data_IF_143553271902
#
_entry.id   IF_143553271902
#
_cell.length_a   1.000
_cell.length_b   1.000
_cell.length_c   1.000
_cell.angle_alpha   90.00
_cell.angle_beta   90.00
_cell.angle_gamma   90.00
#
_symmetry.space_group_name_H-M   'P 1'
#
loop_
_entity.id
_entity.type
_entity.pdbx_description
1 polymer ?
#
# COMPACT_ATOMS: atom_id res chain seq x y z
N UNK A 1 -5.25 10.10 -31.33
CA UNK A 1 -3.83 9.44 -30.98
C UNK A 1 -3.95 8.18 -31.20
N UNK A 2 -2.63 7.55 -32.07
CA UNK A 2 -2.77 6.38 -32.43
C UNK A 2 -2.28 5.11 -31.27
N UNK A 3 -3.24 3.99 -30.89
CA UNK A 3 -2.64 2.99 -30.25
C UNK A 3 -1.31 2.38 -30.82
N UNK A 4 -0.67 2.19 -29.81
CA UNK A 4 0.94 1.69 -30.09
C UNK A 4 0.91 -0.06 -29.51
N UNK A 5 0.47 -0.45 -30.38
CA UNK A 5 0.48 -2.15 -30.50
C UNK A 5 1.74 -3.00 -29.52
N UNK A 6 2.54 -2.27 -29.28
CA UNK A 6 4.11 -2.57 -28.60
C UNK A 6 3.72 -2.94 -27.59
N UNK A 7 2.79 -1.45 -26.59
CA UNK A 7 2.80 -1.73 -25.45
C UNK A 7 1.43 -3.08 -24.95
N UNK A 8 0.61 -3.24 -25.96
CA UNK A 8 -0.46 -3.87 -25.76
C UNK A 8 0.05 -5.46 -25.47
N UNK A 9 1.59 -6.18 -25.92
CA UNK A 9 2.02 -7.10 -26.70
C UNK A 9 2.56 -6.93 -24.68
N UNK A 10 3.13 -6.32 -24.20
CA UNK A 10 4.35 -6.29 -23.38
C UNK A 10 3.22 -6.45 -21.96
N UNK A 11 1.90 -5.94 -21.88
CA UNK A 11 0.55 -6.26 -21.27
C UNK A 11 0.40 -8.04 -21.12
N UNK A 12 0.08 -8.77 -22.27
CA UNK A 12 -0.01 -10.74 -22.09
C UNK A 12 1.19 -11.09 -21.36
N UNK A 13 1.99 -10.53 -20.75
CA UNK A 13 3.02 -11.50 -20.62
C UNK A 13 2.76 -11.63 -18.84
N UNK A 14 2.15 -10.48 -18.13
CA UNK A 14 2.42 -10.36 -16.82
C UNK A 14 1.12 -10.64 -15.98
N UNK A 15 0.04 -10.78 -17.19
CA UNK A 15 -1.44 -11.00 -16.75
C UNK A 15 -1.52 -12.44 -15.89
N UNK A 16 -0.49 -13.57 -16.56
CA UNK A 16 -1.39 -15.18 -16.41
C UNK A 16 -0.62 -15.76 -15.71
N UNK A 17 -0.13 -15.41 -14.53
CA UNK A 17 0.03 -16.01 -13.04
C UNK A 17 -0.61 -15.21 -12.14
N UNK A 18 -1.45 -16.62 -11.40
CA UNK A 18 -1.50 -16.04 -10.39
C UNK A 18 -3.10 -16.04 -9.66
N UNK A 19 -3.88 -17.37 -10.30
CA UNK A 19 -4.91 -17.69 -9.16
C UNK A 19 -4.98 -18.92 -8.55
N UNK A 20 -5.28 -18.40 -7.16
CA UNK A 20 -4.87 -19.41 -5.85
C UNK A 20 -6.48 -19.48 -5.09
N UNK A 21 -6.87 -20.75 -4.55
CA UNK A 21 -8.37 -20.49 -3.83
C UNK A 21 -8.11 -20.58 -2.66
N UNK A 22 -9.59 -20.44 -2.00
CA UNK A 22 -9.74 -19.96 -0.85
C UNK A 22 -10.25 -21.29 0.30
N UNK A 23 -9.67 -21.12 1.52
CA UNK A 23 -9.52 -22.12 2.83
C UNK A 23 -10.36 -21.07 3.88
N UNK A 24 -11.32 -21.70 3.92
CA UNK A 24 -12.55 -21.39 5.55
C UNK A 24 -11.37 -22.04 6.42
N UNK A 25 -11.54 -21.58 7.87
CA UNK A 25 -11.34 -21.79 8.88
C UNK A 25 -12.05 -20.99 10.13
N UNK A 26 -12.66 -21.80 11.37
CA UNK A 26 -13.66 -21.18 12.42
C UNK A 26 -12.82 -20.61 13.17
N UNK A 27 -13.11 -19.94 13.98
CA UNK A 27 -12.84 -19.50 14.80
C UNK A 27 -13.72 -19.64 16.73
N UNK A 28 -13.43 -19.99 17.18
CA UNK A 28 -13.46 -20.22 19.03
C UNK A 28 -13.23 -18.49 19.62
N UNK A 29 -14.43 -17.98 20.71
CA UNK A 29 -14.26 -16.73 21.26
C UNK A 29 -12.97 -17.06 22.54
N UNK A 30 -12.09 -16.51 22.95
CA UNK A 30 -12.25 -16.17 23.91
C UNK A 30 -11.80 -13.84 24.27
N UNK A 31 -12.60 -13.98 25.65
CA UNK A 31 -12.78 -12.56 26.10
C UNK A 31 -11.28 -12.45 26.68
N UNK A 32 -11.05 -10.65 26.25
CA UNK A 32 -9.91 -10.06 26.96
C UNK A 32 -10.50 -9.01 27.15
N UNK A 33 -10.03 -8.55 28.73
CA UNK A 33 -9.98 -7.46 29.00
C UNK A 33 -9.71 -6.06 28.30
N UNK A 34 -10.31 -5.05 28.82
CA UNK A 34 -10.29 -3.34 28.03
C UNK A 34 -8.94 -2.95 28.88
N UNK A 35 -8.00 -2.60 27.47
CA UNK A 35 -6.81 -1.54 27.49
C UNK A 35 -7.37 -0.62 26.46
N UNK A 36 -7.38 0.55 27.07
CA UNK A 36 -6.85 2.14 26.31
C UNK A 36 -7.29 1.68 25.04
N UNK A 37 -8.13 2.08 24.20
CA UNK A 37 -7.71 1.87 22.56
C UNK A 37 -7.34 2.79 22.40
N UNK A 38 -6.22 2.90 21.17
CA UNK A 38 -5.36 3.71 20.40
C UNK A 38 -6.77 4.90 19.47
N UNK A 39 -6.36 5.68 19.20
CA UNK A 39 -6.49 6.45 18.14
C UNK A 39 -8.34 5.83 17.34
N UNK A 40 -9.32 5.66 17.13
CA UNK A 40 -9.88 4.45 16.37
C UNK A 40 -9.65 4.76 14.55
N UNK A 41 -8.76 3.81 14.20
CA UNK A 41 -8.76 3.68 12.77
C UNK A 41 -10.41 3.64 12.23
N UNK A 42 -10.36 4.47 11.70
CA UNK A 42 -12.04 4.42 10.94
C UNK A 42 -12.46 3.40 10.26
N UNK A 43 -13.52 2.63 10.83
CA UNK A 43 -13.95 1.24 10.27
C UNK A 43 -13.59 1.32 8.84
N UNK A 44 -13.11 -0.15 8.51
CA UNK A 44 -12.84 -0.53 6.97
C UNK A 44 -13.79 -1.44 6.61
N UNK A 45 -14.96 -1.27 6.43
CA UNK A 45 -16.06 -1.66 5.83
C UNK A 45 -16.85 -1.20 4.58
N UNK A 46 -17.83 -2.35 4.25
CA UNK A 46 -18.53 -2.29 2.46
C UNK A 46 -19.38 -0.81 2.65
N UNK A 47 -19.88 -0.71 4.06
CA UNK A 47 -21.12 0.26 4.59
C UNK A 47 -20.35 2.02 4.39
N UNK A 48 -18.49 2.52 4.97
CA UNK A 48 -18.34 3.49 4.45
C UNK A 48 -17.81 3.39 3.16
N UNK A 49 -17.70 2.48 2.21
CA UNK A 49 -17.13 2.94 1.19
C UNK A 49 -18.23 2.74 0.37
N UNK A 50 -19.56 2.26 0.70
CA UNK A 50 -21.04 2.98 -0.29
C UNK A 50 -21.56 3.86 0.10
N UNK A 51 -21.41 4.38 1.18
CA UNK A 51 -21.26 5.85 1.48
C UNK A 51 -20.66 6.84 0.88
N UNK A 52 -19.34 6.90 0.84
CA UNK A 52 -18.64 7.04 0.17
C UNK A 52 -19.07 7.94 -1.25
N UNK A 53 -19.73 7.02 -2.12
CA UNK A 53 -20.13 6.90 -3.41
C UNK A 53 -21.74 7.33 -3.38
N UNK A 54 -22.25 7.15 -2.32
CA UNK A 54 -23.79 7.96 -1.75
C UNK A 54 -24.89 6.66 -2.10
N UNK A 55 -24.46 5.54 -1.87
CA UNK A 55 -24.94 4.07 -1.68
C UNK A 55 -25.90 3.67 -2.87
N UNK A 56 -24.52 4.03 -3.66
CA UNK A 56 -24.73 3.25 -5.10
C UNK A 56 -25.30 1.84 -5.45
N UNK A 57 -26.25 1.81 -6.68
CA UNK A 57 -27.10 0.47 -6.61
C UNK A 57 -26.18 -0.18 -8.45
N UNK A 58 -26.53 -1.15 -8.41
CA UNK A 58 -26.28 -1.80 -9.62
C UNK A 58 -27.07 -1.07 -10.62
N UNK A 59 -25.87 -1.00 -11.69
CA UNK A 59 -26.38 -0.14 -13.08
C UNK A 59 -27.49 -0.87 -13.55
N UNK A 60 -28.89 -0.28 -14.00
CA UNK A 60 -29.49 -0.86 -14.88
C UNK A 60 -29.35 -1.43 -16.15
N UNK A 61 -28.67 -0.60 -17.03
CA UNK A 61 -28.13 -0.99 -18.26
C UNK A 61 -26.21 -0.73 -18.58
N UNK A 62 -25.56 -1.26 -19.18
CA UNK A 62 -23.66 -0.63 -19.22
C UNK A 62 -23.85 -0.84 -20.38
N UNK A 63 -23.48 0.34 -21.09
CA UNK A 63 -22.98 1.02 -22.47
C UNK A 63 -21.35 0.89 -22.69
N UNK A 64 -21.04 1.17 -21.31
CA UNK A 64 -19.35 0.82 -21.60
C UNK A 64 -19.24 -0.14 -21.89
N UNK A 65 -18.20 -0.34 -23.49
CA UNK A 65 -17.48 -1.65 -23.45
C UNK A 65 -16.25 -1.83 -23.40
N UNK A 66 -16.27 -2.88 -22.45
CA UNK A 66 -14.83 -3.84 -21.83
C UNK A 66 -13.66 -3.48 -22.80
N UNK A 67 -12.76 -3.41 -22.08
CA UNK A 67 -11.46 -2.92 -22.69
C UNK A 67 -10.71 -4.00 -23.68
N UNK A 68 -11.18 -5.22 -23.05
CA UNK A 68 -10.77 -6.78 -23.89
C UNK A 68 -11.98 -7.34 -24.60
N UNK A 69 -13.23 -6.47 -24.54
CA UNK A 69 -14.57 -7.08 -25.09
C UNK A 69 -14.85 -7.49 -24.19
N UNK A 70 -14.52 -8.23 -23.19
CA UNK A 70 -15.45 -9.19 -22.28
C UNK A 70 -16.43 -8.28 -21.04
N UNK A 71 -17.73 -8.17 -22.44
CA UNK A 71 -18.80 -6.99 -21.86
C UNK A 71 -19.47 -8.02 -21.17
N UNK A 72 -19.32 -9.81 -21.55
CA UNK A 72 -20.73 -10.02 -20.69
C UNK A 72 -20.17 -10.38 -19.08
N UNK A 73 -18.59 -10.24 -18.51
CA UNK A 73 -18.49 -10.80 -17.16
C UNK A 73 -18.39 -9.49 -16.73
N UNK A 74 -18.55 -8.09 -17.57
CA UNK A 74 -18.63 -6.83 -16.39
C UNK A 74 -20.01 -6.52 -16.23
N UNK A 75 -20.95 -7.02 -17.04
CA UNK A 75 -22.20 -7.15 -16.73
C UNK A 75 -22.55 -8.18 -15.84
N UNK A 76 -22.04 -9.47 -15.83
CA UNK A 76 -22.06 -10.36 -14.31
C UNK A 76 -21.44 -9.83 -13.34
N UNK A 77 -20.27 -9.26 -13.02
CA UNK A 77 -19.32 -8.64 -12.19
C UNK A 77 -20.56 -7.19 -11.78
N UNK A 78 -21.29 -6.47 -11.87
CA UNK A 78 -21.76 -5.13 -12.01
C UNK A 78 -23.19 -5.78 -10.94
N UNK A 79 -23.36 -6.51 -11.71
CA UNK A 79 -25.15 -7.35 -11.29
C UNK A 79 -24.76 -8.11 -9.56
N UNK A 80 -23.62 -8.34 -9.27
CA UNK A 80 -23.59 -8.84 -8.01
C UNK A 80 -23.88 -7.99 -6.47
N UNK A 81 -24.24 -7.83 -4.98
CA UNK A 81 -24.15 -7.50 -4.35
C UNK A 81 -22.96 -7.71 -4.13
N UNK A 82 -22.27 -6.36 -3.33
CA UNK A 82 -20.64 -5.72 -2.79
C UNK A 82 -20.23 -7.14 -1.97
N UNK A 83 -21.37 -8.05 -1.07
CA UNK A 83 -21.19 -8.85 0.21
C UNK A 83 -20.54 -10.22 -0.45
N UNK A 84 -21.52 -10.75 -1.76
CA UNK A 84 -21.08 -11.70 -2.37
C UNK A 84 -20.50 -11.41 -3.85
N UNK A 85 -19.71 -10.30 -4.09
CA UNK A 85 -19.29 -10.21 -5.18
C UNK A 85 -17.60 -10.79 -5.07
N UNK A 86 -17.60 -11.23 -6.01
CA UNK A 86 -16.41 -12.35 -6.37
C UNK A 86 -15.30 -11.16 -7.12
N UNK A 87 -14.62 -10.69 -6.10
CA UNK A 87 -13.59 -9.82 -6.29
C UNK A 87 -12.28 -10.13 -7.03
N UNK A 88 -12.47 -11.65 -7.40
CA UNK A 88 -10.89 -11.99 -8.68
C UNK A 88 -11.30 -11.80 -9.72
N UNK A 89 -12.96 -11.39 -9.86
CA UNK A 89 -13.31 -10.96 -11.71
C UNK A 89 -13.48 -9.19 -11.57
N UNK A 90 -12.67 -8.76 -10.55
CA UNK A 90 -12.40 -6.67 -10.78
C UNK A 90 -11.00 -7.01 -11.49
N UNK A 91 -10.35 -8.07 -12.39
CA UNK A 91 -9.52 -7.72 -13.51
C UNK A 91 -10.16 -7.20 -14.87
N UNK A 92 -11.49 -7.43 -14.65
CA UNK A 92 -12.18 -7.11 -16.55
C UNK A 92 -12.21 -5.98 -16.19
N UNK A 93 -12.36 -5.04 -14.51
CA UNK A 93 -13.14 -3.97 -14.82
C UNK A 93 -11.69 -2.75 -14.65
N UNK A 94 -10.63 -3.22 -13.86
CA UNK A 94 -9.51 -2.13 -13.85
C UNK A 94 -8.98 -1.88 -14.57
N UNK A 95 -8.80 -2.78 -15.98
CA UNK A 95 -8.10 -1.95 -17.69
C UNK A 95 -8.99 -0.81 -17.70
N UNK A 96 -10.03 -1.12 -17.72
CA UNK A 96 -11.72 -0.04 -18.25
C UNK A 96 -10.84 1.57 -17.50
N UNK A 97 -10.64 1.39 -15.80
CA UNK A 97 -10.59 2.61 -15.35
C UNK A 97 -9.27 3.44 -15.70
N UNK A 98 -8.69 2.80 -16.87
CA UNK A 98 -7.21 3.68 -17.51
C UNK A 98 -7.94 3.32 -18.94
N UNK A 99 -8.42 2.67 -19.74
CA UNK A 99 -8.04 2.52 -20.83
C UNK A 99 -9.86 3.41 -21.63
N UNK A 100 -10.41 2.59 -21.16
CA UNK A 100 -12.01 2.93 -21.64
C UNK A 100 -12.70 4.41 -20.98
N UNK A 101 -14.09 4.90 -21.73
CA UNK A 101 -14.82 6.12 -21.31
C UNK A 101 -15.68 5.73 -20.47
N UNK A 102 -15.11 5.61 -19.10
CA UNK A 102 -15.77 4.91 -17.98
C UNK A 102 -17.41 5.94 -17.80
N UNK A 103 -18.29 5.04 -17.52
CA UNK A 103 -20.13 4.94 -17.36
C UNK A 103 -20.04 5.26 -16.03
N UNK A 104 -20.28 7.02 -15.64
CA UNK A 104 -20.69 7.15 -14.38
C UNK A 104 -21.24 6.61 -12.93
N UNK A 105 -22.56 5.83 -13.32
CA UNK A 105 -23.19 5.15 -12.25
C UNK A 105 -22.22 3.78 -12.57
N UNK A 106 -21.33 3.28 -13.76
CA UNK A 106 -20.98 1.77 -13.42
C UNK A 106 -19.71 1.85 -12.20
N UNK A 107 -18.90 3.02 -12.67
CA UNK A 107 -18.03 3.03 -12.37
C UNK A 107 -18.44 4.28 -10.05
N UNK A 108 -19.42 4.92 -9.92
CA UNK A 108 -19.66 4.91 -8.66
C UNK A 108 -20.04 3.23 -7.81
N UNK A 109 -20.69 2.14 -8.63
CA UNK A 109 -20.85 1.13 -7.78
C UNK A 109 -19.58 -0.01 -7.94
N UNK A 110 -19.24 0.39 -9.01
CA UNK A 110 -18.02 -1.06 -9.34
C UNK A 110 -16.30 -0.42 -8.37
N UNK A 111 -16.31 0.89 -8.08
CA UNK A 111 -14.78 1.21 -8.23
C UNK A 111 -14.64 1.24 -6.34
N UNK A 112 -16.13 1.11 -5.40
CA UNK A 112 -16.06 0.69 -4.19
C UNK A 112 -15.40 -0.80 -3.87
N UNK A 113 -15.78 -1.62 -4.96
CA UNK A 113 -14.91 -2.81 -5.01
C UNK A 113 -13.30 -2.69 -5.37
N UNK A 114 -12.87 -2.21 -6.26
CA UNK A 114 -11.95 -2.12 -6.18
C UNK A 114 -10.79 -1.65 -4.90
N UNK A 115 -11.37 -0.59 -4.35
CA UNK A 115 -10.83 -0.26 -3.24
C UNK A 115 -10.75 -0.92 -1.82
N UNK A 116 -12.23 -1.82 -1.87
CA UNK A 116 -11.86 -2.87 -0.95
C UNK A 116 -10.75 -4.08 -1.23
N UNK A 117 -10.99 -4.36 -2.61
CA UNK A 117 -9.70 -5.54 -3.32
C UNK A 117 -8.54 -5.11 -2.59
N UNK A 118 -8.35 -3.65 -3.09
CA UNK A 118 -7.02 -3.32 -2.80
C UNK A 118 -6.71 -3.06 -1.07
N UNK A 119 -7.62 -3.40 -0.02
CA UNK A 119 -7.34 -3.20 1.08
C UNK A 119 -7.26 -4.32 1.65
N UNK A 120 -8.21 -5.45 1.12
CA UNK A 120 -7.77 -6.78 1.30
C UNK A 120 -6.60 -7.44 1.09
N UNK A 121 -5.78 -7.04 -0.46
CA UNK A 121 -4.46 -7.71 -0.86
C UNK A 121 -3.33 -6.77 -0.05
N UNK A 122 -3.80 -5.70 0.57
CA UNK A 122 -2.79 -5.05 1.68
C UNK A 122 -3.07 -5.59 3.11
N UNK A 123 -4.02 -5.75 3.41
CA UNK A 123 -4.54 -6.29 4.68
C UNK A 123 -3.45 -7.81 4.85
N UNK A 124 -4.02 -8.59 3.84
CA UNK A 124 -3.05 -10.15 3.53
C UNK A 124 -1.73 -9.84 3.25
N UNK A 125 -0.98 -8.92 3.45
CA UNK A 125 0.52 -9.39 3.03
C UNK A 125 0.40 -9.29 1.78
N UNK A 126 0.15 -9.24 0.76
CA UNK A 126 0.00 -9.69 -0.59
C UNK A 126 1.02 -8.42 -1.44
N UNK A 127 1.77 -8.97 -1.90
CA UNK A 127 2.57 -8.00 -2.94
C UNK A 127 1.46 -7.50 -3.77
N UNK A 128 1.43 -6.05 -4.27
CA UNK A 128 0.87 -5.56 -5.57
C UNK A 128 0.81 -5.90 -6.66
N UNK A 129 -0.25 -7.13 -7.36
CA UNK A 129 0.23 -7.87 -8.22
C UNK A 129 -1.47 -8.43 -8.77
N UNK A 130 -1.64 -7.81 -10.50
CA UNK A 130 -2.64 -8.08 -10.89
C UNK A 130 -3.70 -6.91 -10.50
N UNK A 131 -4.65 -6.86 -11.08
CA UNK A 131 -5.64 -5.60 -10.53
C UNK A 131 -5.24 -4.57 -9.48
N UNK A 132 -4.95 -4.59 -8.32
CA UNK A 132 -4.51 -3.69 -7.43
C UNK A 132 -3.45 -3.03 -7.85
N UNK A 133 -2.77 -3.28 -8.73
CA UNK A 133 -1.50 -2.57 -9.27
C UNK A 133 -2.06 -1.31 -10.17
N UNK A 134 -2.93 -1.83 -11.05
CA UNK A 134 -3.98 -0.69 -12.14
C UNK A 134 -4.51 0.04 -11.28
N UNK A 135 -4.92 0.21 -10.09
CA UNK A 135 -5.42 1.58 -9.76
C UNK A 135 -4.41 2.97 -9.34
N UNK A 136 -3.03 2.41 -9.41
CA UNK A 136 -2.57 3.34 -9.24
C UNK A 136 -2.16 3.69 -10.90
N UNK A 137 -2.09 3.03 -11.42
CA UNK A 137 -1.79 3.48 -13.35
C UNK A 137 -2.92 4.47 -13.64
N UNK A 138 -4.00 3.67 -13.33
CA UNK A 138 -5.45 4.03 -14.18
C UNK A 138 -5.91 5.49 -12.96
N UNK A 139 -4.95 5.86 -12.03
CA UNK A 139 -5.01 7.31 -10.88
C UNK A 139 -4.25 8.33 -12.11
N UNK A 140 -3.00 7.88 -12.30
CA UNK A 140 -1.77 8.34 -12.94
C UNK A 140 -2.03 8.45 -14.69
N UNK A 141 -2.37 7.42 -15.33
CA UNK A 141 -2.55 7.19 -16.77
C UNK A 141 -4.04 7.98 -16.94
N UNK A 142 -5.16 7.06 -16.84
CA UNK A 142 -6.28 7.13 -16.76
C UNK A 142 -6.88 8.47 -16.00
N UNK A 143 -6.51 9.39 -15.40
CA UNK A 143 -6.86 10.84 -14.44
C UNK A 143 -7.63 10.14 -13.93
N UNK A 144 -7.99 9.21 -13.43
CA UNK A 144 -9.87 8.41 -12.83
C UNK A 144 -10.22 9.27 -11.79
N UNK A 145 -9.59 9.72 -11.16
CA UNK A 145 -9.67 10.71 -9.39
C UNK A 145 -10.11 12.30 -10.42
N UNK A 146 -9.42 12.24 -11.01
CA UNK A 146 -9.94 13.90 -11.69
C UNK A 146 -11.34 13.57 -12.80
N UNK A 147 -11.11 12.98 -13.18
CA UNK A 147 -12.63 12.41 -13.85
C UNK A 147 -14.08 12.10 -13.61
N UNK A 148 -13.60 11.46 -12.76
CA UNK A 148 -14.82 10.70 -12.25
C UNK A 148 -15.39 10.70 -10.32
N UNK A 149 -14.06 11.61 -9.54
CA UNK A 149 -14.49 11.98 -8.42
C UNK A 149 -14.60 13.29 -7.93
N UNK A 150 -15.63 14.04 -7.58
CA UNK A 150 -15.85 15.11 -6.72
C UNK A 150 -15.15 15.32 -5.97
N UNK A 151 -14.47 16.81 -5.26
CA UNK A 151 -13.70 17.12 -4.17
C UNK A 151 -13.37 15.71 -3.00
N UNK A 152 -15.23 16.16 -2.70
CA UNK A 152 -15.34 15.76 -1.26
C UNK A 152 -15.34 13.99 -1.33
N UNK A 153 -15.37 13.86 -2.78
CA UNK A 153 -15.23 11.86 -2.72
C UNK A 153 -13.66 11.70 -2.54
N UNK A 154 -13.11 12.27 -3.60
CA UNK A 154 -11.46 12.08 -3.45
C UNK A 154 -11.15 12.21 -2.09
N UNK A 155 -11.37 13.17 -1.64
CA UNK A 155 -10.80 13.32 0.17
C UNK A 155 -11.35 12.16 0.96
N UNK A 156 -12.89 11.17 0.47
CA UNK A 156 -13.08 10.72 1.10
C UNK A 156 -12.23 9.37 0.85
N UNK A 157 -11.94 8.89 -0.25
CA UNK A 157 -10.80 7.95 -1.01
C UNK A 157 -9.61 8.29 -0.36
N UNK A 158 -9.15 9.36 -0.45
CA UNK A 158 -7.53 9.21 0.14
C UNK A 158 -7.52 8.85 1.30
N UNK A 159 -8.89 9.21 2.44
CA UNK A 159 -8.55 9.16 3.53
C UNK A 159 -9.14 7.25 3.67
N UNK A 160 -9.76 6.66 3.27
CA UNK A 160 -9.38 5.51 3.16
C UNK A 160 -8.62 4.67 2.58
N UNK A 161 -7.69 5.15 1.41
CA UNK A 161 -6.49 4.22 1.14
C UNK A 161 -5.65 4.50 2.75
N UNK A 162 -5.20 5.83 3.10
CA UNK A 162 -4.52 6.26 4.37
C UNK A 162 -4.84 5.43 5.42
N UNK A 163 -5.98 5.10 5.96
CA UNK A 163 -6.32 4.56 7.16
C UNK A 163 -6.31 2.98 6.60
N UNK A 164 -6.53 2.24 5.75
CA UNK A 164 -6.17 0.88 5.25
C UNK A 164 -4.77 0.88 4.98
N UNK A 165 -3.86 1.63 4.81
CA UNK A 165 -2.36 1.35 5.27
C UNK A 165 -1.95 1.21 6.97
N UNK A 166 -2.37 2.58 7.45
CA UNK A 166 -1.93 2.29 9.01
C UNK A 166 -3.29 1.02 9.66
N UNK A 167 -4.49 0.74 9.05
CA UNK A 167 -4.35 -0.54 9.70
C UNK A 167 -3.72 -1.53 9.55
N UNK A 168 -2.95 -1.97 8.13
CA UNK A 168 -1.83 -2.77 8.00
C UNK A 168 -0.46 -2.47 8.50
N UNK A 169 -0.23 -1.53 9.07
CA UNK A 169 0.96 -1.33 10.10
C UNK A 169 0.49 -1.02 11.34
N UNK A 170 -0.90 -1.15 11.97
CA UNK A 170 -1.66 -2.06 12.71
C UNK A 170 -1.34 -3.31 13.28
N UNK A 171 -1.12 -3.96 11.93
CA UNK A 171 -1.57 -5.05 12.15
C UNK A 171 -0.23 -6.29 12.17
N UNK A 172 1.48 -5.66 11.92
CA UNK A 172 2.69 -6.02 12.56
C UNK A 172 2.41 -6.28 13.86
N UNK A 173 3.05 -7.99 13.61
CA UNK A 173 3.04 -8.32 15.05
C UNK A 173 5.40 -8.84 15.22
N UNK A 174 5.47 -9.08 14.02
CA UNK A 174 6.93 -9.75 13.86
C UNK A 174 7.83 -8.64 12.66
N UNK A 175 9.24 -8.32 13.48
CA UNK A 175 10.32 -7.49 12.28
C UNK A 175 10.20 -7.95 11.68
N UNK A 176 10.32 -9.72 11.19
CA UNK A 176 10.49 -10.58 10.49
C UNK A 176 9.68 -11.71 10.26
N UNK A 177 8.89 -12.34 9.04
CA UNK A 177 8.15 -13.19 8.84
C UNK A 177 7.80 -13.48 7.64
N UNK A 178 7.32 -14.37 7.03
CA UNK A 178 7.09 -14.49 5.81
C UNK A 178 5.36 -14.93 5.57
N UNK A 179 4.38 -14.26 5.26
CA UNK A 179 3.30 -14.61 5.09
C UNK A 179 2.57 -14.39 3.45
N UNK A 180 1.73 -15.33 2.74
CA UNK A 180 1.56 -15.20 1.13
C UNK A 180 2.26 -14.77 0.44
N UNK A 181 3.55 -15.76 0.55
CA UNK A 181 4.70 -15.49 -0.08
C UNK A 181 5.58 -14.11 -0.09
N UNK A 182 4.86 -13.28 0.95
CA UNK A 182 6.05 -12.05 0.68
C UNK A 182 6.47 -11.83 2.35
N UNK A 183 7.33 -11.37 2.51
CA UNK A 183 7.94 -11.07 3.50
C UNK A 183 7.06 -9.73 4.51
N UNK A 184 7.50 -9.66 5.72
CA UNK A 184 6.44 -8.86 6.41
C UNK A 184 6.35 -7.59 6.27
N UNK A 185 7.59 -7.19 5.80
CA UNK A 185 7.80 -5.61 5.24
C UNK A 185 7.57 -5.46 3.97
N UNK A 186 6.71 -6.45 2.97
CA UNK A 186 6.49 -6.16 1.51
C UNK A 186 5.38 -4.70 1.83
N UNK A 187 5.06 -4.11 2.57
CA UNK A 187 4.19 -2.97 2.81
C UNK A 187 4.77 -1.80 2.25
N UNK A 188 6.22 -1.85 2.82
CA UNK A 188 7.19 -0.94 1.56
C UNK A 188 6.86 -0.61 0.51
N UNK A 189 6.87 -1.91 -0.28
CA UNK A 189 6.88 -1.51 -1.89
C UNK A 189 5.06 -0.75 -2.22
N UNK A 190 4.56 -1.45 -0.95
CA UNK A 190 2.89 -0.59 -1.24
C UNK A 190 2.84 0.67 -0.94
N UNK A 191 3.65 1.12 0.15
CA UNK A 191 4.01 2.92 0.13
C UNK A 191 4.20 3.85 -0.97
N UNK A 192 5.81 2.82 -1.18
CA UNK A 192 6.01 3.98 -2.19
C UNK A 192 5.16 3.47 -3.74
N UNK A 193 4.20 2.78 -4.04
CA UNK A 193 3.35 2.96 -4.97
C UNK A 193 2.05 3.78 -4.80
N UNK A 194 1.42 4.08 -3.43
CA UNK A 194 0.60 5.00 -2.94
C UNK A 194 1.13 6.58 -3.14
N UNK A 195 2.28 6.67 -2.76
CA UNK A 195 3.22 7.89 -2.90
C UNK A 195 2.88 8.47 -3.91
N UNK A 196 2.43 7.93 -5.19
CA UNK A 196 2.92 8.23 -6.52
C UNK A 196 1.98 8.87 -7.23
N UNK A 197 0.41 8.84 -6.22
CA UNK A 197 -0.97 9.44 -6.57
C UNK A 197 -1.84 9.88 -5.26
N UNK A 198 -1.26 9.33 -4.13
CA UNK A 198 -1.69 10.81 -3.12
C UNK A 198 -0.38 11.22 -1.81
N UNK A 199 -0.79 12.16 -1.57
CA UNK A 199 -0.12 13.05 -0.74
C UNK A 199 0.11 12.04 0.78
N UNK A 200 1.19 11.47 1.45
CA UNK A 200 1.78 10.51 2.47
C UNK A 200 1.39 11.59 3.75
N UNK A 201 1.56 12.81 3.94
CA UNK A 201 2.23 13.65 5.04
C UNK A 201 1.20 13.29 6.15
N UNK A 202 -0.16 13.34 6.35
CA UNK A 202 -0.84 12.64 7.31
C UNK A 202 -0.43 11.08 7.88
N UNK A 203 -0.22 10.26 6.85
CA UNK A 203 -0.14 8.77 7.28
C UNK A 203 1.25 8.61 7.46
N UNK A 204 2.30 9.87 7.14
CA UNK A 204 3.42 9.66 7.90
C UNK A 204 3.53 9.90 9.00
N UNK A 205 3.21 11.19 9.42
CA UNK A 205 3.03 11.68 10.82
C UNK A 205 2.20 10.67 11.50
N UNK A 206 1.19 9.75 11.46
CA UNK A 206 0.43 9.12 12.32
C UNK A 206 1.16 7.85 12.59
N UNK A 207 1.86 7.62 11.35
CA UNK A 207 2.60 6.18 11.55
C UNK A 207 3.76 6.14 12.46
N UNK A 208 4.90 7.22 11.94
CA UNK A 208 5.98 7.96 13.72
C UNK A 208 5.17 8.26 14.11
N UNK A 209 3.86 8.79 14.78
CA UNK A 209 3.69 8.45 16.22
C UNK A 209 3.71 7.39 16.99
N UNK A 210 3.87 6.35 16.45
CA UNK A 210 3.96 4.74 16.84
C UNK A 210 3.00 4.23 17.52
N UNK A 211 2.02 5.13 17.92
CA UNK A 211 0.78 4.85 18.64
C UNK A 211 0.35 3.33 19.05
N UNK A 212 1.17 2.08 18.10
CA UNK A 212 0.73 1.23 18.30
C UNK A 212 1.84 0.38 18.36
N UNK A 213 2.34 -0.92 19.02
CA UNK A 213 3.43 -2.02 18.72
C UNK A 213 3.62 -2.32 17.40
N UNK A 214 2.24 -2.70 16.55
CA UNK A 214 2.60 -2.71 14.80
C UNK A 214 3.63 -1.65 14.18
N UNK A 215 2.93 0.21 14.36
CA UNK A 215 3.46 1.07 14.02
C UNK A 215 4.99 0.97 14.42
N UNK A 216 5.41 0.42 15.39
CA UNK A 216 6.54 0.09 15.85
C UNK A 216 7.30 -0.82 15.49
N UNK A 217 6.80 -1.66 15.55
CA UNK A 217 7.20 -2.81 14.65
C UNK A 217 7.72 -2.63 13.01
N UNK A 218 6.71 -2.18 12.15
CA UNK A 218 7.23 -1.29 10.74
C UNK A 218 8.04 -0.29 11.07
N UNK A 219 8.23 0.76 12.02
CA UNK A 219 9.21 1.63 12.26
C UNK A 219 10.62 0.78 12.20
N UNK A 220 10.93 0.05 13.07
CA UNK A 220 12.14 -0.73 13.01
C UNK A 220 12.74 -1.45 11.62
N UNK A 221 11.48 -2.04 11.30
CA UNK A 221 11.78 -2.65 9.74
C UNK A 221 12.37 -1.62 8.78
N UNK A 222 11.72 -0.80 8.84
CA UNK A 222 11.89 1.02 7.81
C UNK A 222 13.72 1.03 8.15
N UNK A 223 13.76 0.90 9.69
CA UNK A 223 14.68 2.18 10.00
C UNK A 223 16.02 1.23 9.89
N UNK A 224 16.32 -0.45 9.84
CA UNK A 224 16.85 -1.03 9.68
C UNK A 224 17.59 -0.94 8.03
N UNK A 225 16.87 -0.76 7.57
CA UNK A 225 17.23 -0.97 6.00
C UNK A 225 18.27 -0.01 5.61
N UNK A 226 17.95 1.34 6.87
CA UNK A 226 18.95 2.43 6.54
C UNK A 226 20.43 1.89 7.30
N UNK A 227 20.17 1.61 8.65
CA UNK A 227 21.30 1.48 9.24
C UNK A 227 22.58 0.26 9.13
N UNK A 228 21.86 -0.27 8.13
CA UNK A 228 23.39 -1.51 7.63
C UNK A 228 23.47 -1.96 6.40
N UNK A 229 24.27 -2.66 5.75
CA UNK A 229 24.30 -3.04 4.54
C UNK A 229 23.62 -4.33 4.46
N UNK A 230 23.78 -4.93 3.74
CA UNK A 230 22.45 -6.07 3.33
C UNK A 230 22.66 -7.05 3.77
N UNK A 231 24.48 -7.83 3.80
CA UNK A 231 25.02 -8.65 4.79
C UNK A 231 24.89 -8.65 6.09
N UNK A 232 24.95 -7.23 6.60
CA UNK A 232 24.97 -6.78 7.85
C UNK A 232 23.48 -6.50 9.12
N UNK A 233 22.53 -6.63 8.17
CA UNK A 233 21.11 -6.48 8.53
C UNK A 233 20.94 -7.65 9.83
N UNK A 234 21.03 -7.15 10.86
CA UNK A 234 20.63 -7.99 11.62
C UNK A 234 19.03 -8.47 11.74
N UNK A 235 17.95 -7.73 11.20
CA UNK A 235 16.69 -8.18 10.89
C UNK A 235 16.26 -9.09 9.95
N UNK A 236 16.88 -8.97 8.47
CA UNK A 236 16.69 -9.86 7.26
C UNK A 236 17.71 -10.43 6.42
N UNK A 237 17.72 -11.65 6.14
CA UNK A 237 18.43 -12.04 5.31
C UNK A 237 18.91 -11.17 4.59
N UNK A 238 20.38 -11.29 3.82
CA UNK A 238 20.73 -10.63 3.22
C UNK A 238 19.83 -9.85 1.42
N UNK A 239 19.13 -11.77 0.76
CA UNK A 239 18.39 -11.42 -0.19
C UNK A 239 17.03 -10.77 0.27
N UNK A 240 16.74 -10.55 1.05
CA UNK A 240 15.40 -10.76 1.85
C UNK A 240 15.60 -8.66 2.75
N UNK A 241 16.55 -8.17 2.36
CA UNK A 241 16.94 -6.90 2.86
C UNK A 241 15.69 -5.85 1.97
N UNK A 242 14.99 -5.09 3.14
CA UNK A 242 14.07 -4.47 1.73
C UNK A 242 15.20 -2.77 0.86
N UNK A 243 14.96 -2.93 0.00
CA UNK A 243 15.02 -2.22 -1.27
C UNK A 243 14.08 -0.50 -0.99
N UNK A 244 14.00 0.56 -0.12
CA UNK A 244 13.39 1.10 0.31
C UNK A 244 12.95 2.06 -0.45
N UNK A 245 12.97 2.37 -1.99
CA UNK A 245 12.61 2.80 -3.09
C UNK A 245 12.21 2.04 -4.00
N UNK A 246 12.16 0.72 -3.83
CA UNK A 246 10.96 -0.37 -4.62
C UNK A 246 9.64 -0.24 -4.55
N UNK A 247 8.80 -0.15 -5.54
CA UNK A 247 7.18 -0.06 -5.68
C UNK A 247 7.14 -1.40 -6.72
N UNK A 248 5.28 -1.39 -5.95
CA UNK A 248 5.10 -2.65 -7.10
C UNK A 248 3.30 -2.06 -7.94
N UNK A 249 4.25 -0.50 -8.35
CA UNK A 249 2.78 -0.16 -9.47
C UNK A 249 3.40 -0.17 -10.66
N UNK A 250 2.38 -0.28 -11.52
CA UNK A 250 2.84 -0.13 -12.81
C UNK A 250 3.28 1.26 -13.91
N UNK A 251 3.39 2.67 -12.54
CA UNK A 251 3.96 3.84 -13.12
C UNK A 251 5.29 3.60 -13.30
N UNK A 252 5.65 3.30 -14.72
CA UNK A 252 7.66 3.47 -14.66
C UNK A 252 7.93 4.45 -14.82
N UNK A 253 7.35 5.87 -15.01
CA UNK A 253 7.76 6.50 -15.46
C UNK A 253 7.69 8.34 -14.44
N UNK A 254 7.82 7.92 -13.34
CA UNK A 254 7.68 8.99 -12.23
C UNK A 254 7.92 8.60 -10.88
N UNK A 255 9.00 8.81 -9.89
CA UNK A 255 8.69 8.46 -8.46
C UNK A 255 7.53 8.63 -7.99
N UNK A 256 7.78 9.36 -6.27
CA UNK A 256 6.98 9.72 -5.85
C UNK A 256 6.73 11.01 -6.06
N UNK A 257 5.15 11.74 -5.63
CA UNK A 257 4.64 12.66 -5.60
C UNK A 257 5.88 14.20 -5.37
N UNK A 258 5.88 14.85 -6.01
CA UNK A 258 7.13 16.24 -5.30
C UNK A 258 6.92 16.66 -4.04
N UNK A 259 5.52 16.82 -3.54
CA UNK A 259 5.40 17.11 -2.35
C UNK A 259 5.56 16.02 -0.99
N UNK A 260 5.60 14.81 -1.51
CA UNK A 260 6.00 13.77 -0.76
C UNK A 260 7.47 13.72 -0.04
N UNK A 261 8.28 13.86 -1.44
CA UNK A 261 9.54 13.94 -1.18
C UNK A 261 9.95 15.30 -0.59
N UNK A 262 9.57 16.44 -0.54
CA UNK A 262 9.73 17.61 -0.01
C UNK A 262 9.80 17.52 1.62
N UNK A 263 8.41 17.12 1.85
CA UNK A 263 8.06 16.88 3.09
C UNK A 263 9.20 16.13 3.98
N UNK A 264 9.47 14.71 3.28
CA UNK A 264 10.19 13.58 3.88
C UNK A 264 11.84 14.66 3.79
N UNK A 265 12.28 14.90 2.77
CA UNK A 265 13.44 15.89 2.99
C UNK A 265 13.64 16.67 4.40
N UNK A 266 12.50 17.57 4.78
CA UNK A 266 12.14 18.77 5.89
C UNK A 266 12.29 17.29 7.27
N UNK A 267 11.48 16.09 7.16
CA UNK A 267 10.85 15.63 8.57
C UNK A 267 11.91 14.28 8.79
N UNK A 268 12.59 13.81 7.96
CA UNK A 268 13.16 12.72 8.55
C UNK A 268 14.84 13.31 8.19
N UNK A 269 15.19 13.05 9.60
CA UNK A 269 16.85 13.91 9.99
C UNK A 269 17.45 12.07 10.47
N UNK A 270 18.63 11.51 10.66
CA UNK A 270 19.06 11.31 11.49
C UNK A 270 18.93 11.20 12.73
N UNK A 271 18.29 12.05 13.34
CA UNK A 271 17.95 12.78 15.36
C UNK A 271 16.66 11.99 15.21
N UNK A 272 15.87 12.71 14.17
CA UNK A 272 14.76 11.98 14.05
C UNK A 272 14.33 9.92 13.91
N UNK A 273 15.17 9.63 13.02
CA UNK A 273 15.44 8.20 13.49
C UNK A 273 15.78 7.58 14.76
N UNK A 274 17.18 8.06 15.09
CA UNK A 274 17.69 7.99 16.59
C UNK A 274 16.20 7.90 17.62
N UNK A 275 15.78 8.92 17.24
CA UNK A 275 14.83 9.37 18.77
C UNK A 275 13.27 8.41 18.02
N UNK A 276 13.32 8.19 17.00
CA UNK A 276 12.32 6.73 16.68
C UNK A 276 12.44 5.44 17.16
N UNK A 277 13.71 4.91 16.87
CA UNK A 277 14.11 4.13 17.53
C UNK A 277 13.91 3.67 19.19
N UNK A 278 14.77 4.61 19.94
CA UNK A 278 14.31 4.99 21.44
C UNK A 278 12.78 4.67 21.63
N UNK A 279 11.83 5.26 21.03
CA UNK A 279 10.41 5.61 21.19
C UNK A 279 10.16 3.62 20.88
N UNK A 280 10.21 3.35 19.65
CA UNK A 280 9.88 2.11 19.14
C UNK A 280 10.50 1.01 20.16
N UNK A 281 11.64 0.96 20.76
CA UNK A 281 12.37 0.11 21.52
C UNK A 281 11.04 0.23 23.30
N UNK A 282 10.87 1.49 23.32
CA UNK A 282 9.63 1.65 25.02
C UNK A 282 8.34 1.53 24.78
N UNK A 283 8.01 1.34 23.70
CA UNK A 283 6.85 1.17 22.87
C UNK A 283 6.62 -0.76 23.01
N UNK A 284 7.58 -1.32 22.33
CA UNK A 284 7.58 -2.71 22.43
C UNK A 284 7.73 -3.71 23.28
N UNK A 285 6.45 -4.45 23.56
CA UNK A 285 6.21 -5.54 24.50
C UNK A 285 7.55 -5.92 24.89
N UNK A 286 8.39 -6.68 26.15
CA UNK A 286 9.11 -7.97 26.37
C UNK A 286 9.23 -8.54 25.48
N UNK A 287 10.23 -9.09 25.05
CA UNK A 287 10.74 -9.93 23.95
C UNK A 287 11.12 -10.15 22.54
N UNK A 288 11.06 -11.04 21.87
CA UNK A 288 12.54 -10.91 20.72
C UNK A 288 12.53 -9.66 20.47
N UNK A 289 11.30 -9.37 19.61
CA UNK A 289 11.08 -8.25 18.57
C UNK A 289 11.83 -6.90 19.49
N UNK A 290 11.46 -7.28 20.88
CA UNK A 290 11.93 -5.64 21.22
C UNK A 290 13.85 -5.37 21.68
N UNK A 291 14.46 -6.57 21.96
CA UNK A 291 15.50 -6.95 22.23
C UNK A 291 16.51 -6.90 20.40
N UNK A 292 15.71 -7.35 19.33
CA UNK A 292 16.18 -7.06 18.45
C UNK A 292 16.48 -5.63 17.83
N UNK A 293 15.07 -4.95 18.33
CA UNK A 293 14.86 -3.18 18.37
C UNK A 293 16.07 -2.91 19.03
N UNK A 294 16.53 -2.97 20.14
CA UNK A 294 17.22 -2.55 21.56
C UNK A 294 19.00 -3.08 20.68
N UNK A 295 19.03 -4.19 19.90
CA UNK A 295 20.00 -4.30 19.11
C UNK A 295 20.74 -3.02 18.12
N UNK A 296 19.28 -2.88 17.62
CA UNK A 296 19.90 -1.37 16.65
C UNK A 296 19.43 0.16 17.47
N UNK A 297 19.07 -0.21 18.25
CA UNK A 297 20.04 1.09 19.50
C UNK A 297 21.46 1.24 20.09
N UNK A 298 21.99 -0.38 19.97
CA UNK A 298 23.12 -0.14 20.85
C UNK A 298 23.96 -0.16 19.38
N UNK A 299 23.94 -0.64 18.16
CA UNK A 299 24.38 -0.38 17.00
C UNK A 299 24.44 1.03 16.17
N UNK A 300 23.31 1.86 16.84
CA UNK A 300 23.55 3.31 16.06
C UNK A 300 24.74 4.45 16.04
N UNK A 301 25.67 4.59 17.23
CA UNK A 301 26.35 4.81 17.23
C UNK A 301 27.37 5.07 16.32
N UNK A 302 27.70 3.57 16.31
CA UNK A 302 29.03 2.98 14.92
C UNK A 302 27.86 3.21 13.56
N UNK A 303 26.86 3.49 13.22
CA UNK A 303 26.46 3.44 12.35
C UNK A 303 25.52 4.77 11.80
N UNK A 304 26.25 6.13 12.32
CA UNK A 304 25.73 7.17 12.38
C UNK A 304 25.89 7.73 10.50
N UNK A 305 27.09 7.53 10.97
CA UNK A 305 27.91 7.97 9.09
C UNK A 305 27.00 7.64 7.90
N UNK A 306 26.51 6.29 8.20
CA UNK A 306 26.09 5.68 7.10
C UNK A 306 24.75 5.91 7.47
N UNK A 307 24.16 6.23 8.00
CA UNK A 307 22.59 6.79 8.38
C UNK A 307 22.80 8.03 7.93
N UNK A 308 23.37 9.23 8.67
CA UNK A 308 23.49 10.44 7.38
C UNK A 308 23.37 10.69 5.92
N UNK A 309 24.41 9.77 5.65
CA UNK A 309 24.65 9.48 4.16
C UNK A 309 22.74 9.08 3.33
N UNK A 310 22.22 8.11 3.91
CA UNK A 310 21.81 6.92 3.65
C UNK A 310 20.29 8.28 3.57
N UNK A 311 19.91 8.77 4.47
CA UNK A 311 18.92 9.64 5.12
C UNK A 311 19.10 11.09 4.07
N UNK A 312 20.22 11.59 3.46
CA UNK A 312 20.62 12.43 2.20
C UNK A 312 20.09 12.06 1.46
N UNK A 313 20.56 10.66 1.05
CA UNK A 313 20.10 10.23 -0.11
C UNK A 313 18.84 9.76 -0.83
N UNK A 314 18.22 9.09 0.32
CA UNK A 314 16.70 8.27 0.43
C UNK A 314 15.50 9.45 -0.30
N UNK A 315 15.44 10.62 -0.25
CA UNK A 315 14.77 11.30 -1.05
C UNK A 315 14.34 11.51 -2.46
N UNK A 316 15.53 11.34 -3.09
CA UNK A 316 16.30 11.16 -4.02
C UNK A 316 15.97 10.09 -4.92
N UNK A 317 16.33 8.85 -4.49
CA UNK A 317 15.68 7.38 -4.40
C UNK A 317 14.50 7.51 -4.92
N UNK A 318 13.85 8.16 -3.74
CA UNK A 318 12.10 8.25 -3.86
C UNK A 318 11.34 9.17 -4.69
N UNK A 319 12.08 10.25 -5.24
CA UNK A 319 11.60 10.98 -6.39
C UNK A 319 12.02 10.41 -8.09
N UNK A 320 13.16 9.74 -8.06
CA UNK A 320 13.23 9.08 -8.95
C UNK A 320 12.53 8.02 -9.99
N UNK A 321 12.19 7.88 -11.25
CA UNK A 321 11.28 7.26 -11.45
C UNK A 321 12.45 5.92 -11.68
N UNK A 322 13.95 6.05 -12.05
CA UNK A 322 14.88 4.91 -11.92
C UNK A 322 15.72 5.16 -10.96
N UNK A 323 15.48 4.51 -9.50
CA UNK A 323 16.37 4.77 -8.84
C UNK A 323 18.12 4.06 -8.53
N UNK A 324 18.55 4.08 -8.58
CA UNK A 324 19.99 3.62 -8.15
C UNK A 324 20.08 2.77 -6.90
N UNK A 325 21.56 2.11 -6.94
CA UNK A 325 22.04 2.00 -5.80
C UNK A 325 22.34 2.62 -4.80
N UNK A 326 22.48 2.26 -3.45
CA UNK A 326 23.15 3.42 -2.24
C UNK A 326 24.57 3.58 -2.53
N UNK A 327 25.15 5.25 -2.88
CA UNK A 327 26.61 5.56 -3.11
C UNK A 327 27.68 5.24 -1.97
N UNK A 328 27.13 4.84 -0.87
CA UNK A 328 27.51 3.89 0.06
C UNK A 328 27.47 2.93 0.61
#
# INVERSE_FOLDING_TARGET
>A
MQNNPRIALQWMEQTRIGMYPASGGRGAAMKRKTNRRPPLLRDISWSRLAEMFGNPRPPLSISEQQFDYCDAELRLLASQPYLSMDLSKLGYYYADLAFVELQPDLFDYLFPACLMDWHRSLADNRPCGGGTAEIHFAVSYGQVFRKMLSPDRLLAVRNFLLDSFLARLDAETRLFDIQNAAPSWCWIRRINSLARIVDLTELWEQWWSLGTPGRAIAAIQYVSALLYFDDENPLFPAELTPVLWSHDSQIHHAGWLPANGEFLSQSFTAEFVKRKIQEAVAMLPAGQEREKARQLLTDLPAQEELLDHRIAELPGQLLSPDPAEWTV
#
